data_IF_708794642873
#
_entry.id   IF_708794642873
#
_cell.length_a   1.000
_cell.length_b   1.000
_cell.length_c   1.000
_cell.angle_alpha   90.00
_cell.angle_beta   90.00
_cell.angle_gamma   90.00
#
_symmetry.space_group_name_H-M   'P 1'
#
loop_
_entity.id
_entity.type
_entity.pdbx_description
1 polymer ?
#
# COMPACT_ATOMS: atom_id res chain seq x y z
N UNK A 1 22.07 18.84 -9.67
CA UNK A 1 22.22 19.00 -11.10
C UNK A 1 20.83 20.08 -11.64
N UNK A 2 19.58 19.25 -10.96
CA UNK A 2 18.76 20.61 -11.81
C UNK A 2 18.76 21.64 -11.18
N UNK A 3 19.49 22.18 -10.44
CA UNK A 3 19.57 24.03 -9.68
C UNK A 3 20.39 24.61 -10.15
N UNK A 4 21.53 23.64 -10.86
CA UNK A 4 23.37 24.42 -11.67
C UNK A 4 22.56 24.45 -13.00
N UNK A 5 21.66 23.49 -13.78
CA UNK A 5 21.03 23.21 -14.86
C UNK A 5 20.29 24.92 -14.97
N UNK A 6 19.05 24.66 -13.93
CA UNK A 6 18.09 26.15 -14.08
C UNK A 6 19.07 27.48 -13.93
N UNK A 7 20.22 27.73 -13.47
CA UNK A 7 21.34 28.76 -13.13
C UNK A 7 21.35 28.98 -14.14
N UNK A 8 22.34 27.90 -15.54
CA UNK A 8 22.36 28.22 -17.14
C UNK A 8 21.53 28.58 -17.96
N UNK A 9 20.33 28.05 -17.92
CA UNK A 9 18.77 28.55 -18.51
C UNK A 9 18.31 30.05 -18.12
N UNK A 10 18.67 30.50 -17.09
CA UNK A 10 18.52 32.23 -16.67
C UNK A 10 19.99 32.60 -16.78
N UNK A 11 20.92 32.58 -17.60
CA UNK A 11 21.87 32.84 -17.64
C UNK A 11 22.51 33.79 -16.84
N UNK A 12 22.52 33.14 -15.35
CA UNK A 12 23.20 33.31 -14.28
C UNK A 12 24.64 33.05 -14.00
N UNK A 13 24.70 31.73 -15.35
CA UNK A 13 26.20 31.42 -15.16
C UNK A 13 26.41 30.60 -16.65
N UNK A 14 27.34 30.37 -17.12
CA UNK A 14 27.37 29.94 -18.60
C UNK A 14 27.59 28.27 -18.53
N UNK A 15 27.84 27.85 -17.59
CA UNK A 15 28.00 26.17 -17.65
C UNK A 15 27.20 25.53 -15.67
N UNK A 16 26.96 24.23 -16.28
CA UNK A 16 26.70 23.74 -15.13
C UNK A 16 27.82 23.06 -14.82
N UNK A 17 28.50 22.86 -13.38
CA UNK A 17 29.42 22.07 -12.60
C UNK A 17 29.36 20.83 -12.26
N UNK A 18 28.26 20.50 -12.06
CA UNK A 18 27.52 19.61 -11.79
C UNK A 18 27.62 18.20 -12.82
N UNK A 19 28.20 19.04 -13.98
CA UNK A 19 27.73 18.67 -15.69
C UNK A 19 28.50 17.31 -15.54
N UNK A 20 28.03 16.14 -15.41
CA UNK A 20 29.25 14.89 -15.89
C UNK A 20 29.17 14.50 -14.61
N UNK A 21 28.68 14.62 -13.38
CA UNK A 21 29.08 14.35 -12.16
C UNK A 21 28.01 12.88 -12.03
N UNK A 22 28.66 11.74 -11.69
CA UNK A 22 27.23 10.71 -12.06
C UNK A 22 26.48 10.56 -10.48
N UNK A 23 25.51 10.29 -10.76
CA UNK A 23 24.08 10.26 -9.47
C UNK A 23 24.67 8.91 -8.75
N UNK A 24 25.24 9.76 -7.43
CA UNK A 24 25.74 8.59 -6.22
C UNK A 24 24.12 7.62 -5.92
N UNK A 25 24.81 6.20 -6.56
CA UNK A 25 24.39 5.10 -6.04
C UNK A 25 24.12 4.79 -4.30
N UNK A 26 22.93 5.41 -4.19
CA UNK A 26 22.27 5.02 -3.18
C UNK A 26 21.70 3.63 -2.48
N UNK A 27 22.14 2.56 -1.97
CA UNK A 27 21.19 1.38 -1.57
C UNK A 27 19.86 2.22 -0.96
N UNK A 28 19.02 1.89 -1.99
CA UNK A 28 17.22 1.96 -1.62
C UNK A 28 17.35 0.77 -0.98
N UNK A 29 16.38 0.75 0.40
CA UNK A 29 15.24 0.27 1.12
C UNK A 29 14.64 -0.13 0.03
N UNK A 30 14.38 -1.44 -0.01
CA UNK A 30 12.80 -1.53 -0.97
C UNK A 30 11.94 -2.23 0.13
N UNK A 31 10.97 -0.66 -0.13
CA UNK A 31 9.62 -0.74 0.71
C UNK A 31 8.68 -2.00 0.27
N UNK A 32 8.38 -2.73 1.22
CA UNK A 32 7.46 -3.62 1.29
C UNK A 32 6.48 -3.38 2.12
N UNK A 33 4.79 -4.37 1.84
CA UNK A 33 3.86 -4.10 2.18
C UNK A 33 4.36 -5.07 4.21
N UNK A 34 3.70 -4.70 4.73
CA UNK A 34 3.66 -5.15 6.69
C UNK A 34 3.38 -6.48 6.35
N UNK A 35 3.72 -7.11 7.24
CA UNK A 35 3.20 -8.70 7.58
C UNK A 35 1.99 -8.97 7.88
N UNK A 36 1.22 -9.59 8.12
CA UNK A 36 -0.36 -9.82 8.51
C UNK A 36 0.16 -9.57 9.95
N UNK A 37 1.37 -10.36 11.48
CA UNK A 37 1.05 -10.28 12.02
C UNK A 37 1.32 -9.30 12.67
N UNK A 38 2.34 -8.24 11.63
CA UNK A 38 2.68 -6.80 12.49
C UNK A 38 1.21 -6.15 12.22
N UNK A 39 0.27 -6.01 11.49
CA UNK A 39 -0.88 -5.32 11.26
C UNK A 39 -1.49 -5.93 12.55
N UNK A 40 -1.64 -6.81 12.87
CA UNK A 40 -2.34 -8.07 13.79
C UNK A 40 -1.54 -7.42 15.16
N UNK A 41 -0.50 -7.06 15.50
CA UNK A 41 0.12 -6.60 17.10
C UNK A 41 0.15 -5.07 16.70
N UNK A 42 -0.13 -4.83 15.78
CA UNK A 42 -0.55 -2.99 15.70
C UNK A 42 -1.86 -2.47 15.86
N UNK A 43 -2.73 -3.37 15.72
CA UNK A 43 -4.07 -3.61 15.92
C UNK A 43 -4.73 -3.88 17.49
N UNK A 44 -3.74 -4.46 18.43
CA UNK A 44 -3.34 -5.00 19.54
C UNK A 44 -2.60 -3.91 20.66
N UNK A 45 -2.06 -3.78 20.21
CA UNK A 45 -1.35 -2.17 20.90
C UNK A 45 -2.22 -1.05 20.80
N UNK A 46 -2.51 -0.80 19.57
CA UNK A 46 -3.54 0.24 19.27
C UNK A 46 -4.96 0.28 19.83
N UNK A 47 -5.57 0.13 20.65
CA UNK A 47 -7.73 0.14 20.95
C UNK A 47 -8.10 0.47 19.69
N UNK A 48 -9.00 -0.14 19.74
CA UNK A 48 -10.41 0.94 18.99
C UNK A 48 -10.68 2.38 19.39
N UNK A 49 -10.74 3.14 18.92
CA UNK A 49 -11.54 4.86 19.14
C UNK A 49 -9.76 5.62 20.10
N UNK A 50 -8.94 4.89 19.38
CA UNK A 50 -7.38 5.45 19.07
C UNK A 50 -7.06 6.20 18.27
N UNK A 51 -6.23 7.21 18.14
CA UNK A 51 -6.02 8.01 16.90
C UNK A 51 -4.83 7.08 15.79
N UNK A 52 -4.09 6.77 16.33
CA UNK A 52 -3.27 5.69 15.70
C UNK A 52 -3.35 4.44 15.21
N UNK A 53 -4.98 3.95 15.92
CA UNK A 53 -5.44 2.88 15.25
C UNK A 53 -6.86 3.55 14.08
N UNK A 54 -6.94 4.28 14.53
CA UNK A 54 -7.78 5.16 13.09
C UNK A 54 -7.20 5.72 11.76
N UNK A 55 -5.73 6.01 12.14
CA UNK A 55 -5.13 6.77 10.71
C UNK A 55 -4.34 5.23 10.01
N UNK A 56 -4.09 4.25 11.09
CA UNK A 56 -4.18 2.74 10.23
C UNK A 56 -5.03 2.70 9.13
N UNK A 57 -6.52 1.91 9.99
CA UNK A 57 -7.57 1.38 9.31
C UNK A 57 -7.61 2.17 7.75
N UNK A 58 -7.89 3.52 7.93
CA UNK A 58 -8.31 4.67 7.09
C UNK A 58 -6.69 4.47 6.01
N UNK A 59 -5.37 4.61 6.56
CA UNK A 59 -4.63 4.18 5.04
C UNK A 59 -4.81 2.76 4.47
N UNK A 60 -4.95 1.47 5.36
CA UNK A 60 -5.29 0.47 5.00
C UNK A 60 -6.54 0.07 4.16
N UNK A 61 -7.49 0.44 4.30
CA UNK A 61 -9.08 0.83 3.53
C UNK A 61 -9.34 1.75 2.75
N UNK A 62 -8.57 2.76 2.77
CA UNK A 62 -8.56 3.72 1.35
C UNK A 62 -7.52 3.47 0.52
N UNK A 63 -6.69 3.18 0.81
CA UNK A 63 -5.50 2.78 0.32
C UNK A 63 -4.64 4.06 -0.07
N UNK A 64 -4.79 5.46 0.43
CA UNK A 64 -4.46 6.81 0.08
C UNK A 64 -2.73 6.62 1.46
N UNK A 65 -2.53 8.14 0.71
CA UNK A 65 -1.27 8.53 1.38
C UNK A 65 -1.25 9.12 3.08
N UNK A 66 -0.67 9.08 3.74
CA UNK A 66 -0.75 9.11 5.24
C UNK A 66 -1.52 10.83 5.36
N UNK A 67 -0.65 11.58 4.24
CA UNK A 67 -1.00 13.15 3.97
C UNK A 67 -2.03 13.68 3.20
N UNK A 68 -3.07 12.67 3.07
CA UNK A 68 -4.06 12.98 2.50
C UNK A 68 -5.26 12.49 3.29
N UNK A 69 -4.84 11.25 3.67
CA UNK A 69 -5.94 10.62 5.21
C UNK A 69 -5.57 11.32 6.34
N UNK A 70 -4.61 12.57 6.07
CA UNK A 70 -4.52 13.50 7.93
C UNK A 70 -5.20 14.62 7.54
N UNK A 71 -5.53 15.18 6.18
CA UNK A 71 -6.18 15.98 5.48
C UNK A 71 -7.83 16.01 5.29
N UNK A 72 -8.37 14.22 5.56
CA UNK A 72 -9.85 13.85 5.35
C UNK A 72 -10.71 14.51 6.55
N UNK A 73 -12.16 15.30 6.12
CA UNK A 73 -13.41 15.97 6.76
C UNK A 73 -13.93 15.04 6.99
N UNK A 74 -15.31 14.53 8.18
CA UNK A 74 -16.12 14.18 8.62
C UNK A 74 -16.98 14.39 7.28
N UNK A 75 -17.30 15.46 6.77
CA UNK A 75 -18.12 16.36 5.56
C UNK A 75 -17.96 15.46 4.25
N UNK A 76 -16.34 14.75 4.13
CA UNK A 76 -16.20 14.15 3.13
C UNK A 76 -16.56 12.92 3.53
N UNK A 77 -17.35 12.52 4.04
CA UNK A 77 -17.84 11.36 4.18
C UNK A 77 -19.17 11.25 3.76
N UNK A 78 -20.04 11.04 2.46
CA UNK A 78 -20.75 10.76 1.67
C UNK A 78 -21.87 9.99 0.89
N UNK A 79 -22.70 9.39 1.17
CA UNK A 79 -23.16 8.18 0.54
C UNK A 79 -22.51 6.83 0.53
N UNK A 80 -21.87 6.25 2.04
CA UNK A 80 -21.30 5.38 1.92
C UNK A 80 -19.83 5.38 1.56
N UNK A 81 -19.05 6.24 1.32
CA UNK A 81 -17.41 6.38 1.02
C UNK A 81 -17.02 7.90 1.35
N UNK A 82 -15.85 7.53 0.94
CA UNK A 82 -14.87 9.03 1.28
C UNK A 82 -14.66 9.44 -0.02
N UNK A 83 -14.81 11.05 -0.33
CA UNK A 83 -14.37 11.69 -0.99
C UNK A 83 -12.81 12.22 -0.68
N UNK A 84 -12.23 11.50 -1.70
CA UNK A 84 -10.72 12.96 -1.55
C UNK A 84 -10.26 12.83 -2.58
N UNK A 85 -9.70 14.20 -2.49
CA UNK A 85 -8.48 14.55 -3.77
C UNK A 85 -7.23 14.60 -2.96
N UNK A 86 -6.48 14.12 -3.92
CA UNK A 86 -5.33 14.15 -3.59
C UNK A 86 -4.33 14.95 -3.53
N UNK A 87 -2.94 15.29 -2.92
CA UNK A 87 -2.84 16.90 -2.73
C UNK A 87 -1.27 16.22 -3.83
N UNK A 88 -1.01 15.40 -3.74
CA UNK A 88 0.40 15.42 -4.46
C UNK A 88 -0.22 14.87 -6.65
N UNK A 89 -1.40 14.57 -6.36
CA UNK A 89 -1.33 14.03 -8.21
C UNK A 89 -3.24 14.87 -8.56
N UNK A 90 -3.94 15.69 -7.42
CA UNK A 90 -4.93 16.10 -7.71
C UNK A 90 -5.88 15.56 -7.85
N UNK A 91 -6.32 14.31 -8.04
CA UNK A 91 -6.86 13.22 -8.54
C UNK A 91 -7.80 13.50 -7.14
N UNK A 92 -9.02 13.05 -8.37
CA UNK A 92 -10.15 13.24 -7.21
C UNK A 92 -10.76 11.63 -7.55
N UNK A 93 -11.10 11.06 -5.74
CA UNK A 93 -11.98 9.44 -5.70
C UNK A 93 -13.06 9.84 -4.85
N UNK A 94 -13.49 8.82 -5.31
CA UNK A 94 -14.33 8.15 -4.40
C UNK A 94 -14.48 6.83 -4.23
N UNK A 95 -14.35 6.25 -2.74
CA UNK A 95 -14.18 5.13 -2.48
C UNK A 95 -14.86 4.91 -1.06
N UNK A 96 -15.70 3.82 -1.47
CA UNK A 96 -16.75 3.15 -0.41
C UNK A 96 -15.98 2.26 0.79
N UNK A 97 -16.78 2.92 1.82
CA UNK A 97 -16.37 2.45 3.08
C UNK A 97 -16.90 0.61 3.69
N UNK A 98 -16.02 0.23 3.33
CA UNK A 98 -16.01 -0.81 3.83
C UNK A 98 -16.38 -1.63 5.68
N UNK A 99 -16.82 -2.65 5.78
CA UNK A 99 -17.62 -2.61 7.25
C UNK A 99 -16.34 -2.54 7.96
N UNK A 100 -15.30 -2.75 7.53
CA UNK A 100 -13.48 -2.79 8.71
C UNK A 100 -13.84 -1.55 9.22
N UNK A 101 -13.85 -0.78 8.14
CA UNK A 101 -13.47 1.18 7.86
C UNK A 101 -14.90 1.12 8.80
N UNK A 102 -15.94 1.51 8.52
CA UNK A 102 -16.99 1.82 9.26
C UNK A 102 -17.12 1.36 10.93
N UNK A 103 -16.25 -0.05 10.91
CA UNK A 103 -16.64 -0.17 12.74
C UNK A 103 -15.72 0.58 13.76
N UNK A 104 -14.23 1.29 12.37
CA UNK A 104 -13.42 2.35 13.26
C UNK A 104 -13.62 3.45 13.29
N UNK A 105 -15.17 3.98 12.43
CA UNK A 105 -15.05 5.34 12.16
C UNK A 105 -16.22 5.49 13.32
N UNK A 106 -17.20 4.71 13.45
CA UNK A 106 -18.68 3.99 14.45
C UNK A 106 -17.58 4.98 16.04
N UNK A 107 -16.56 4.15 16.24
CA UNK A 107 -15.92 4.35 17.64
C UNK A 107 -15.14 5.36 18.02
N UNK A 108 -14.74 6.43 16.72
CA UNK A 108 -13.72 7.58 16.81
C UNK A 108 -14.38 8.88 16.98
N UNK A 109 -13.49 9.57 17.88
CA UNK A 109 -14.13 10.59 18.21
C UNK A 109 -14.31 12.01 17.74
N UNK A 110 -15.83 12.64 17.62
CA UNK A 110 -15.49 13.51 16.65
C UNK A 110 -16.37 14.36 17.18
N UNK A 111 -15.30 15.69 17.55
CA UNK A 111 -15.01 16.96 18.38
C UNK A 111 -14.35 17.29 17.33
N UNK A 112 -14.31 17.81 16.29
CA UNK A 112 -13.55 18.60 14.93
C UNK A 112 -13.82 18.01 13.38
N UNK A 113 -13.32 18.99 12.75
CA UNK A 113 -14.14 19.07 10.90
C UNK A 113 -13.46 17.74 10.85
N UNK A 114 -12.43 17.39 11.47
CA UNK A 114 -11.13 16.34 10.63
C UNK A 114 -11.36 14.86 11.12
N UNK A 115 -11.53 14.05 10.63
CA UNK A 115 -11.61 12.62 10.95
C UNK A 115 -10.04 12.16 12.03
N UNK A 116 -8.91 12.92 11.44
CA UNK A 116 -7.70 12.45 12.71
C UNK A 116 -7.78 14.08 12.76
N UNK A 117 -7.79 14.37 14.24
CA UNK A 117 -7.36 15.74 14.49
C UNK A 117 -6.08 16.07 15.53
N UNK A 118 -5.38 17.09 16.35
CA UNK A 118 -4.70 17.14 17.17
C UNK A 118 -5.63 16.96 18.44
N UNK A 119 -5.08 17.18 19.59
CA UNK A 119 -5.47 16.72 21.38
C UNK A 119 -6.43 17.98 21.15
N UNK A 120 -6.39 18.88 21.03
CA UNK A 120 -7.05 19.92 21.45
C UNK A 120 -8.39 20.10 20.52
N UNK A 121 -8.28 19.00 19.56
CA UNK A 121 -9.58 19.24 18.46
C UNK A 121 -9.66 20.55 17.37
N UNK A 122 -8.41 21.36 17.72
CA UNK A 122 -8.59 22.88 16.88
C UNK A 122 -8.59 22.66 15.29
N UNK A 123 -7.85 21.67 15.17
CA UNK A 123 -6.98 21.59 13.51
C UNK A 123 -6.14 19.97 13.60
N UNK A 124 -6.30 19.26 11.99
CA UNK A 124 -5.95 17.94 11.63
C UNK A 124 -4.46 17.85 12.51
N UNK A 125 -4.36 16.37 12.76
CA UNK A 125 -3.23 15.87 13.26
C UNK A 125 -2.11 16.26 12.62
N UNK A 126 -0.99 16.81 12.51
CA UNK A 126 -0.06 17.14 11.91
C UNK A 126 1.05 15.73 11.53
N UNK A 127 1.59 15.98 10.31
CA UNK A 127 2.31 14.72 9.65
C UNK A 127 3.33 14.54 10.51
N UNK A 128 4.31 15.32 11.47
CA UNK A 128 4.98 14.49 12.10
C UNK A 128 4.60 14.61 13.59
N UNK A 129 3.65 14.77 14.37
CA UNK A 129 3.09 14.09 15.40
C UNK A 129 2.32 12.78 14.78
N UNK A 130 1.83 12.34 13.98
CA UNK A 130 1.06 11.38 13.62
C UNK A 130 2.54 10.56 13.31
N UNK A 131 3.57 10.88 12.70
CA UNK A 131 4.49 10.02 12.06
C UNK A 131 5.26 9.42 13.11
N UNK A 132 5.13 10.14 14.55
CA UNK A 132 6.10 10.07 15.54
C UNK A 132 5.23 8.84 16.79
N UNK A 133 3.52 9.22 16.37
CA UNK A 133 2.97 8.28 17.35
C UNK A 133 3.17 7.03 16.81
N UNK A 134 2.66 7.08 15.12
CA UNK A 134 3.49 5.61 14.30
C UNK A 134 4.38 5.02 14.68
N UNK A 135 5.65 5.35 14.83
CA UNK A 135 6.69 4.96 15.25
C UNK A 135 6.86 4.53 16.66
N UNK A 136 6.66 5.23 17.60
CA UNK A 136 6.92 4.62 18.79
C UNK A 136 6.07 3.34 19.20
N UNK A 137 4.45 3.23 18.18
CA UNK A 137 3.96 1.55 18.30
C UNK A 137 4.85 0.81 17.31
N UNK A 138 5.70 1.29 15.96
CA UNK A 138 6.41 0.65 15.20
C UNK A 138 7.67 0.09 16.58
N UNK A 139 8.19 0.67 17.47
CA UNK A 139 9.17 0.58 18.34
C UNK A 139 9.03 -0.74 19.65
N UNK A 140 7.79 -0.34 19.69
CA UNK A 140 6.94 -1.57 20.83
C UNK A 140 6.67 -2.75 20.19
N UNK A 141 6.27 -3.25 19.04
CA UNK A 141 6.22 -3.90 17.78
C UNK A 141 7.00 -4.46 17.58
N UNK A 142 8.50 -4.42 17.75
CA UNK A 142 9.36 -4.32 16.71
C UNK A 142 9.61 -4.24 15.15
N UNK A 143 8.52 -3.37 14.86
CA UNK A 143 7.83 -2.97 13.01
C UNK A 143 8.67 -1.75 12.61
N UNK A 144 10.50 -1.57 13.25
CA UNK A 144 10.80 -0.34 12.81
C UNK A 144 11.48 -0.18 11.32
N UNK A 145 11.72 -1.56 10.91
CA UNK A 145 11.75 -1.89 9.19
C UNK A 145 10.48 -1.46 8.31
N UNK A 146 9.39 -1.46 8.72
CA UNK A 146 8.03 -1.11 7.89
C UNK A 146 7.47 0.10 8.27
N UNK A 147 7.83 1.33 7.02
CA UNK A 147 6.94 2.69 7.12
C UNK A 147 5.90 2.63 7.25
N UNK A 148 5.25 3.91 7.23
CA UNK A 148 3.69 4.33 7.61
C UNK A 148 3.21 4.57 6.10
N UNK A 149 3.92 4.67 5.07
CA UNK A 149 3.65 4.80 3.99
C UNK A 149 3.50 3.46 2.99
N UNK A 150 3.95 2.03 3.50
CA UNK A 150 3.99 0.71 3.72
C UNK A 150 2.61 0.35 3.84
N UNK A 151 1.90 0.70 4.74
CA UNK A 151 0.13 0.41 4.53
C UNK A 151 -0.63 1.04 3.51
N UNK A 152 -0.07 1.28 2.07
CA UNK A 152 -0.84 1.60 1.39
C UNK A 152 -0.06 0.82 0.30
N UNK A 153 0.90 0.10 0.39
CA UNK A 153 1.24 -0.94 -0.07
C UNK A 153 0.32 -2.40 0.18
N UNK A 154 0.20 -2.51 1.35
CA UNK A 154 -0.58 -3.68 2.06
C UNK A 154 -2.23 -3.55 1.45
N UNK A 155 -2.75 -2.00 1.22
CA UNK A 155 -3.90 -1.95 0.67
C UNK A 155 -3.78 -2.48 -1.05
N UNK A 156 -3.10 -2.05 -1.92
CA UNK A 156 -2.84 -2.52 -3.22
C UNK A 156 -2.81 -4.08 -2.77
N UNK A 157 -1.75 -4.56 -2.25
CA UNK A 157 -1.48 -6.11 -2.38
C UNK A 157 -3.02 -6.85 -1.42
N UNK A 158 -3.63 -6.30 -0.96
CA UNK A 158 -5.21 -6.82 -0.26
C UNK A 158 -5.93 -6.76 -1.28
N UNK A 159 -6.47 -6.08 -2.20
CA UNK A 159 -7.18 -6.17 -3.39
C UNK A 159 -6.09 -6.66 -4.53
N UNK A 160 -5.24 -6.88 -4.50
CA UNK A 160 -4.77 -8.19 -5.44
C UNK A 160 -5.40 -9.33 -5.41
N UNK A 161 -4.87 -9.77 -4.03
CA UNK A 161 -4.80 -10.57 -3.35
C UNK A 161 -6.26 -11.57 -3.13
N UNK A 162 -7.73 -10.20 -3.13
CA UNK A 162 -8.93 -10.51 -3.61
C UNK A 162 -9.18 -10.65 -5.14
N UNK A 163 -8.28 -10.82 -5.56
CA UNK A 163 -8.72 -10.96 -7.51
C UNK A 163 -8.83 -9.86 -8.40
N UNK A 164 -8.74 -8.84 -7.40
CA UNK A 164 -9.00 -7.46 -8.38
C UNK A 164 -8.22 -6.98 -9.59
N UNK A 165 -8.65 -6.66 -10.39
CA UNK A 165 -7.35 -6.44 -11.31
C UNK A 165 -6.58 -4.70 -11.24
N UNK A 166 -5.47 -4.48 -12.15
CA UNK A 166 -5.01 -3.12 -11.39
C UNK A 166 -5.74 -1.52 -11.75
N UNK A 167 -6.78 -1.46 -12.60
CA UNK A 167 -7.14 -0.69 -13.05
C UNK A 167 -8.94 -0.49 -11.31
N UNK A 168 -9.39 -1.48 -11.51
CA UNK A 168 -9.90 -1.83 -10.02
C UNK A 168 -8.87 -0.96 -9.30
N UNK A 169 -7.82 -1.95 -7.90
CA UNK A 169 -6.95 -1.27 -7.24
C UNK A 169 -6.34 0.22 -7.95
N UNK A 170 -6.51 0.65 -9.10
CA UNK A 170 -5.95 1.83 -9.06
C UNK A 170 -7.17 2.95 -8.95
N UNK A 171 -8.50 2.50 -9.10
CA UNK A 171 -9.99 3.17 -9.07
C UNK A 171 -9.65 3.49 -7.54
N UNK A 172 -9.43 2.43 -6.41
CA UNK A 172 -9.41 2.54 -4.92
C UNK A 172 -8.39 3.43 -4.36
N UNK A 173 -6.87 3.23 -4.96
CA UNK A 173 -6.09 3.66 -4.61
C UNK A 173 -5.46 4.79 -5.02
N UNK A 174 -6.50 5.63 -6.46
CA UNK A 174 -5.63 6.27 -7.61
C UNK A 174 -4.35 6.44 -7.83
N UNK A 175 -3.56 5.37 -7.71
CA UNK A 175 -2.51 4.86 -8.07
C UNK A 175 -2.45 5.12 -10.18
N UNK A 176 -1.34 5.34 -10.60
CA UNK A 176 -0.93 4.79 -12.07
C UNK A 176 -0.85 3.20 -12.29
N UNK A 177 -1.24 2.65 -13.31
CA UNK A 177 -1.36 1.32 -13.55
C UNK A 177 0.54 0.95 -13.34
N UNK A 178 1.51 1.60 -13.38
CA UNK A 178 2.62 1.39 -13.21
C UNK A 178 2.94 1.24 -12.02
N UNK A 179 2.45 1.88 -10.70
CA UNK A 179 2.74 1.77 -9.61
C UNK A 179 2.09 1.00 -9.02
N UNK A 180 0.65 0.49 -9.28
CA UNK A 180 -0.02 -0.22 -9.12
C UNK A 180 0.94 -1.54 -9.39
N UNK A 181 1.81 -2.10 -10.19
CA UNK A 181 2.46 -2.84 -10.98
C UNK A 181 3.45 -3.17 -9.71
N UNK A 182 4.11 -2.18 -9.50
CA UNK A 182 5.18 -1.77 -8.67
C UNK A 182 4.91 -1.71 -7.11
N UNK A 183 3.97 -1.49 -6.45
CA UNK A 183 3.62 -1.88 -5.00
C UNK A 183 2.93 -3.40 -5.47
N UNK A 184 2.51 -4.09 -6.09
CA UNK A 184 2.16 -5.23 -6.13
C UNK A 184 3.11 -6.33 -6.74
N UNK A 185 4.30 -6.12 -6.74
CA UNK A 185 5.39 -6.66 -7.42
C UNK A 185 5.86 -8.37 -6.88
N UNK A 186 6.17 -8.11 -5.35
CA UNK A 186 6.19 -9.33 -4.62
C UNK A 186 5.16 -10.10 -4.58
N UNK A 187 4.00 -10.05 -4.23
CA UNK A 187 2.62 -10.75 -4.30
C UNK A 187 2.59 -11.22 -5.73
N UNK A 188 2.26 -10.80 -6.45
CA UNK A 188 2.57 -10.85 -8.19
C UNK A 188 3.74 -11.85 -8.26
N UNK A 189 4.54 -12.12 -8.08
CA UNK A 189 5.84 -12.82 -8.11
C UNK A 189 5.77 -14.16 -7.46
N UNK A 190 5.00 -14.06 -6.76
CA UNK A 190 4.66 -15.29 -5.44
C UNK A 190 4.02 -15.91 -5.90
N UNK A 191 2.88 -15.51 -6.51
CA UNK A 191 1.68 -15.92 -6.83
C UNK A 191 1.77 -16.79 -8.61
N UNK A 192 2.64 -16.08 -9.12
CA UNK A 192 2.85 -16.26 -10.53
C UNK A 192 3.80 -17.99 -10.21
N UNK A 193 5.08 -17.21 -9.41
CA UNK A 193 5.84 -18.68 -9.25
C UNK A 193 5.07 -19.86 -8.65
N UNK A 194 4.11 -19.68 -7.97
CA UNK A 194 3.02 -20.86 -6.96
C UNK A 194 2.15 -21.70 -8.42
N UNK A 195 1.88 -20.65 -9.49
CA UNK A 195 1.24 -20.97 -10.45
C UNK A 195 2.13 -22.21 -11.60
N UNK A 196 2.98 -21.20 -12.07
CA UNK A 196 3.73 -21.94 -12.53
C UNK A 196 4.39 -23.48 -11.97
N UNK A 197 4.69 -23.49 -10.72
CA UNK A 197 5.38 -25.01 -10.26
C UNK A 197 4.06 -25.85 -10.38
N UNK A 198 2.44 -25.40 -10.17
CA UNK A 198 1.21 -25.77 -10.00
C UNK A 198 0.93 -26.69 -11.05
N UNK A 199 1.38 -25.84 -12.29
CA UNK A 199 0.99 -26.15 -13.97
C UNK A 199 2.31 -27.27 -14.23
N UNK A 200 3.63 -27.32 -13.97
CA UNK A 200 4.23 -28.33 -14.17
C UNK A 200 4.30 -29.51 -13.42
N UNK A 201 3.59 -29.64 -11.71
CA UNK A 201 3.32 -30.66 -11.44
C UNK A 201 2.48 -31.65 -12.00
N UNK A 202 1.05 -31.13 -11.97
CA UNK A 202 -0.44 -31.10 -13.34
C UNK A 202 0.49 -32.04 -14.46
N UNK A 203 1.58 -31.34 -15.34
CA UNK A 203 1.94 -32.00 -16.62
C UNK A 203 2.43 -33.06 -16.03
N UNK A 204 3.27 -33.41 -15.21
CA UNK A 204 4.28 -34.63 -15.31
C UNK A 204 3.12 -35.53 -14.21
N UNK A 205 2.32 -35.20 -13.69
CA UNK A 205 0.84 -35.99 -13.51
C UNK A 205 0.39 -36.93 -14.62
N UNK A 206 -0.05 -35.87 -15.20
CA UNK A 206 -0.88 -36.10 -16.62
C UNK A 206 0.27 -37.73 -17.80
N UNK A 207 1.42 -36.87 -17.45
CA UNK A 207 2.47 -38.17 -18.27
C UNK A 207 2.74 -39.45 -17.31
N UNK A 208 2.36 -39.22 -15.99
CA UNK A 208 3.02 -40.59 -15.20
C UNK A 208 1.23 -41.45 -15.97
N UNK A 209 0.32 -40.78 -15.84
CA UNK A 209 -0.81 -41.40 -15.88
C UNK A 209 -1.05 -42.31 -16.92
N UNK A 210 -0.63 -41.52 -18.28
CA UNK A 210 -0.63 -41.90 -19.82
C UNK A 210 0.36 -43.36 -20.04
N UNK A 211 1.74 -42.64 -19.35
CA UNK A 211 2.43 -44.18 -19.55
C UNK A 211 2.39 -45.27 -18.74
N UNK A 212 1.68 -45.05 -17.21
CA UNK A 212 1.27 -46.27 -16.56
C UNK A 212 -0.53 -47.07 -17.29
N UNK A 213 -1.05 -46.56 -18.42
CA UNK A 213 -2.32 -46.98 -18.80
C UNK A 213 -1.51 -47.31 -20.25
N UNK A 214 -0.42 -47.15 -20.80
CA UNK A 214 0.63 -47.67 -21.54
C UNK A 214 0.77 -49.29 -21.30
N UNK A 215 1.15 -49.14 -19.77
CA UNK A 215 2.17 -50.19 -19.89
C UNK A 215 1.12 -51.40 -19.34
N UNK A 216 -0.07 -51.02 -18.94
CA UNK A 216 -1.08 -51.88 -18.67
C UNK A 216 -1.83 -52.24 -19.59
N UNK A 217 -1.29 -51.79 -21.02
CA UNK A 217 -2.11 -52.70 -21.79
C UNK A 217 -1.20 -53.62 -22.51
N UNK A 218 -0.12 -53.43 -22.66
CA UNK A 218 1.06 -54.11 -22.89
C UNK A 218 1.11 -55.72 -22.05
N UNK A 219 0.38 -55.54 -20.81
CA UNK A 219 0.59 -56.61 -20.05
C UNK A 219 -0.39 -57.76 -20.04
N UNK A 220 -1.81 -57.44 -20.96
CA UNK A 220 -2.90 -58.23 -21.28
C UNK A 220 -2.79 -58.82 -22.45
N UNK A 221 -1.53 -58.59 -23.06
CA UNK A 221 -1.44 -59.46 -24.54
C UNK A 221 -0.35 -60.41 -23.91
N UNK A 222 -0.30 -61.22 -22.94
CA UNK A 222 1.25 -62.06 -23.11
C UNK A 222 0.30 -63.14 -22.19
#
# INVERSE_FOLDING_TARGET
MFLMEHCVDLGWRETNPARGVPELKTEKHELSPWPLELLAAYRQACAQGTRERLVMELCLSTGQRIGDVLEMRWSDIQDGAVFVRQNKTSKELWVPILPKLQAALDVASRHSVFILTNERGTNRWSYRGASQAVRNVREKIGALDFDIHCWRYNAACELLEAGCADDLIAAVTGQSPAMVSHYTKQVRQKNRAQEAQKSEQNKNRMFRHLFRRSKAQSTQFR
#
